data_IF_951618187829
#
_entry.id   IF_951618187829
#
_cell.length_a   1.000
_cell.length_b   1.000
_cell.length_c   1.000
_cell.angle_alpha   90.00
_cell.angle_beta   90.00
_cell.angle_gamma   90.00
#
_symmetry.space_group_name_H-M   'P 1'
#
loop_
_entity.id
_entity.type
_entity.pdbx_description
1 polymer ?
#
# COMPACT_ATOMS: atom_id res chain seq x y z
N UNK A 1 -70.70 -57.60 47.16
CA UNK A 1 -69.78 -56.58 46.96
C UNK A 1 -70.09 -55.66 46.49
N UNK A 2 -71.33 -54.42 46.27
CA UNK A 2 -71.52 -53.15 45.72
C UNK A 2 -71.71 -52.26 47.20
N UNK A 3 -71.54 -51.31 46.59
CA UNK A 3 -71.50 -50.06 45.90
C UNK A 3 -71.21 -49.10 45.53
N UNK A 4 -70.84 -48.28 44.42
CA UNK A 4 -72.02 -47.39 44.23
C UNK A 4 -71.05 -46.71 42.52
N UNK A 5 -71.51 -46.40 41.32
CA UNK A 5 -72.88 -45.82 41.09
C UNK A 5 -73.08 -44.67 41.70
N UNK A 6 -72.91 -43.94 40.16
CA UNK A 6 -73.22 -42.04 40.86
C UNK A 6 -72.82 -41.09 39.38
N UNK A 7 -74.11 -40.84 38.39
CA UNK A 7 -73.85 -40.19 37.52
C UNK A 7 -74.81 -39.03 37.91
N UNK A 8 -75.21 -37.78 37.53
CA UNK A 8 -75.27 -37.47 36.30
C UNK A 8 -74.78 -35.53 35.90
N UNK A 9 -75.02 -35.21 34.92
CA UNK A 9 -75.69 -33.75 34.49
C UNK A 9 -74.73 -33.25 33.71
N UNK A 10 -75.03 -32.99 32.44
CA UNK A 10 -75.07 -31.91 31.71
C UNK A 10 -75.15 -30.12 32.07
N UNK A 11 -74.47 -29.75 31.02
CA UNK A 11 -75.15 -28.67 30.40
C UNK A 11 -73.85 -27.56 29.62
N UNK A 12 -74.66 -27.59 28.37
CA UNK A 12 -74.28 -27.22 27.33
C UNK A 12 -74.52 -25.34 27.97
N UNK A 13 -73.05 -24.20 27.71
CA UNK A 13 -73.48 -23.13 27.23
C UNK A 13 -71.97 -22.57 27.02
N UNK A 14 -72.03 -22.16 26.17
CA UNK A 14 -71.24 -20.61 25.09
C UNK A 14 -69.61 -20.70 25.38
N UNK A 15 -69.22 -20.78 24.04
CA UNK A 15 -68.62 -19.45 23.60
C UNK A 15 -67.31 -20.01 23.65
N UNK A 16 -66.68 -19.32 22.22
CA UNK A 16 -65.59 -18.77 21.26
C UNK A 16 -64.31 -18.62 22.18
N UNK A 17 -63.50 -19.99 21.60
CA UNK A 17 -62.65 -20.31 20.35
C UNK A 17 -61.80 -18.80 20.22
N UNK A 18 -60.82 -19.02 20.02
CA UNK A 18 -59.78 -17.52 19.44
C UNK A 18 -59.22 -17.09 20.62
N UNK A 19 -57.95 -17.72 21.22
CA UNK A 19 -56.98 -17.05 22.13
C UNK A 19 -55.68 -18.62 22.42
N UNK A 20 -54.89 -18.64 21.39
CA UNK A 20 -53.75 -19.37 21.62
C UNK A 20 -53.19 -20.42 20.34
N UNK A 21 -53.12 -19.35 19.00
CA UNK A 21 -52.64 -20.08 18.15
C UNK A 21 -51.18 -18.85 17.48
N UNK A 22 -51.32 -17.70 18.07
CA UNK A 22 -50.05 -16.67 18.07
C UNK A 22 -49.24 -16.77 19.00
N UNK A 23 -48.51 -17.72 19.38
CA UNK A 23 -47.26 -17.76 20.15
C UNK A 23 -46.33 -18.86 19.83
N UNK A 24 -46.69 -19.40 18.94
CA UNK A 24 -45.88 -20.76 18.19
C UNK A 24 -45.07 -20.80 16.57
N UNK A 25 -45.71 -19.62 16.26
CA UNK A 25 -44.89 -18.84 14.89
C UNK A 25 -43.23 -17.84 14.81
N UNK A 26 -42.88 -17.69 16.25
CA UNK A 26 -41.95 -16.95 16.27
C UNK A 26 -40.54 -17.77 16.19
N UNK A 27 -40.49 -19.20 16.72
CA UNK A 27 -39.30 -19.70 17.31
C UNK A 27 -38.71 -20.88 16.09
N UNK A 28 -39.26 -20.71 14.46
CA UNK A 28 -38.47 -20.86 13.67
C UNK A 28 -38.03 -19.86 12.72
N UNK A 29 -37.73 -18.52 12.55
CA UNK A 29 -37.45 -18.05 12.02
C UNK A 29 -35.40 -18.12 12.11
N UNK A 30 -35.19 -18.96 11.56
CA UNK A 30 -33.73 -19.66 10.90
C UNK A 30 -32.86 -18.58 11.31
N UNK A 31 -32.35 -18.76 12.26
CA UNK A 31 -30.77 -17.82 11.97
C UNK A 31 -29.80 -18.92 10.80
N UNK A 32 -30.18 -17.83 9.62
CA UNK A 32 -29.31 -18.13 8.21
C UNK A 32 -28.28 -17.21 8.78
N UNK A 33 -27.31 -17.92 9.97
CA UNK A 33 -25.70 -17.53 9.54
C UNK A 33 -25.11 -17.44 8.44
N UNK A 34 -25.11 -15.86 8.10
CA UNK A 34 -24.73 -15.83 6.58
C UNK A 34 -23.36 -16.02 6.89
N UNK A 35 -22.79 -17.17 6.26
CA UNK A 35 -21.55 -17.45 5.90
C UNK A 35 -20.88 -16.26 5.54
N UNK A 36 -20.48 -15.45 6.82
CA UNK A 36 -19.33 -14.09 5.79
C UNK A 36 -18.26 -15.27 4.94
N UNK A 37 -17.99 -14.29 4.08
CA UNK A 37 -17.29 -15.12 3.08
C UNK A 37 -16.25 -15.10 3.69
N UNK A 38 -15.19 -15.65 3.80
CA UNK A 38 -13.74 -15.77 4.27
C UNK A 38 -13.05 -14.71 4.32
N UNK A 39 -12.22 -13.89 4.82
CA UNK A 39 -11.91 -12.86 4.97
C UNK A 39 -10.83 -12.99 3.73
N UNK A 40 -10.74 -12.71 2.82
CA UNK A 40 -10.32 -12.69 1.40
C UNK A 40 -8.87 -11.77 2.07
N UNK A 41 -7.74 -12.82 1.88
CA UNK A 41 -6.67 -12.58 1.85
C UNK A 41 -6.20 -11.39 1.27
N UNK A 42 -5.77 -10.07 1.77
CA UNK A 42 -5.48 -9.26 0.61
C UNK A 42 -4.48 -9.51 -0.09
N UNK A 43 -4.36 -9.64 -1.60
CA UNK A 43 -3.51 -10.21 -2.80
C UNK A 43 -2.23 -9.75 -2.16
N UNK A 44 -0.83 -10.15 -2.66
CA UNK A 44 0.49 -9.79 -1.94
C UNK A 44 0.97 -8.62 -3.03
N UNK A 45 1.42 -7.95 -2.44
CA UNK A 45 2.36 -6.75 -3.52
C UNK A 45 3.45 -7.70 -4.32
N UNK A 46 3.63 -6.28 -5.18
CA UNK A 46 4.57 -6.85 -6.14
C UNK A 46 5.12 -6.73 -5.17
N UNK A 47 6.22 -6.36 -4.57
CA UNK A 47 7.31 -6.80 -3.10
C UNK A 47 7.26 -8.08 -2.60
N UNK A 48 6.39 -8.39 -1.83
CA UNK A 48 6.17 -9.72 -1.48
C UNK A 48 5.99 -10.72 -2.52
N UNK A 49 5.41 -10.50 -3.50
CA UNK A 49 5.42 -11.46 -4.69
C UNK A 49 6.91 -12.25 -5.14
N UNK A 50 7.96 -10.70 -5.33
CA UNK A 50 9.31 -10.95 -5.45
C UNK A 50 9.70 -12.01 -4.21
N UNK A 51 9.80 -11.48 -3.35
CA UNK A 51 10.29 -12.48 -2.17
C UNK A 51 9.92 -13.42 -2.00
N UNK A 52 8.83 -13.86 -2.19
CA UNK A 52 7.96 -15.41 -1.99
C UNK A 52 8.31 -15.96 -3.58
N UNK A 53 8.86 -15.53 -4.43
CA UNK A 53 9.52 -16.00 -6.09
C UNK A 53 10.92 -16.60 -5.05
N UNK A 54 11.50 -15.32 -4.46
CA UNK A 54 12.72 -15.47 -4.17
C UNK A 54 12.89 -16.70 -3.22
N UNK A 55 11.93 -17.38 -2.55
CA UNK A 55 12.09 -18.11 -1.66
C UNK A 55 12.99 -19.49 -1.84
N UNK A 56 12.79 -19.46 -3.29
CA UNK A 56 12.96 -20.68 -3.84
C UNK A 56 13.55 -20.71 -5.03
N UNK A 57 14.01 -19.77 -5.42
CA UNK A 57 15.15 -18.88 -6.57
C UNK A 57 16.74 -19.86 -6.32
N UNK A 58 18.07 -19.27 -6.92
CA UNK A 58 19.14 -20.04 -6.79
C UNK A 58 19.70 -18.87 -5.52
N UNK A 59 20.52 -19.60 -4.84
CA UNK A 59 21.03 -18.69 -3.87
C UNK A 59 21.80 -17.30 -4.04
N UNK A 60 22.27 -17.06 -5.01
CA UNK A 60 23.10 -15.98 -5.87
C UNK A 60 21.53 -15.34 -5.50
N UNK A 61 21.00 -15.18 -6.82
CA UNK A 61 19.69 -14.07 -6.46
C UNK A 61 19.03 -13.66 -5.32
N UNK A 62 18.70 -14.68 -4.28
CA UNK A 62 18.30 -14.95 -2.95
C UNK A 62 19.70 -13.85 -2.44
N UNK A 63 20.65 -13.56 -2.74
CA UNK A 63 21.54 -12.78 -1.89
C UNK A 63 21.77 -11.58 -2.62
N UNK A 64 21.69 -11.54 -4.09
CA UNK A 64 21.39 -10.27 -4.71
C UNK A 64 20.69 -9.41 -4.06
N UNK A 65 19.09 -9.98 -4.22
CA UNK A 65 17.88 -9.25 -3.52
C UNK A 65 18.17 -9.17 -1.86
N UNK A 66 18.73 -9.88 -1.51
CA UNK A 66 19.16 -9.50 0.09
C UNK A 66 19.85 -8.43 0.67
N UNK A 67 20.75 -8.31 -0.12
CA UNK A 67 21.70 -7.50 0.07
C UNK A 67 21.33 -5.78 -0.82
N UNK A 68 20.94 -6.18 -1.50
CA UNK A 68 19.47 -4.32 -2.09
C UNK A 68 19.16 -4.27 -1.09
N UNK A 69 18.03 -5.18 -0.28
CA UNK A 69 17.35 -4.92 0.49
C UNK A 69 17.70 -4.04 2.00
N UNK A 70 19.09 -5.27 2.45
CA UNK A 70 19.68 -4.55 3.46
C UNK A 70 20.09 -3.34 3.63
N UNK A 71 21.08 -3.23 2.19
CA UNK A 71 22.08 -2.03 2.18
C UNK A 71 21.22 -0.81 2.59
N UNK A 72 19.56 -0.59 1.57
CA UNK A 72 18.79 0.13 1.68
C UNK A 72 18.63 0.48 2.90
N UNK A 73 18.38 -0.91 3.67
CA UNK A 73 17.80 -0.68 5.10
C UNK A 73 18.31 -0.10 5.99
N UNK A 74 19.82 -0.59 5.95
CA UNK A 74 20.90 0.45 6.73
C UNK A 74 21.22 2.12 6.02
N UNK A 75 20.80 2.35 5.19
CA UNK A 75 20.99 3.47 4.79
C UNK A 75 19.57 4.45 5.43
N UNK A 76 18.32 3.69 5.47
CA UNK A 76 17.27 4.59 6.03
C UNK A 76 17.60 4.82 7.49
N UNK A 77 17.70 3.83 8.22
CA UNK A 77 17.58 3.51 9.82
C UNK A 77 19.18 4.16 9.82
N UNK A 78 20.48 4.67 9.15
CA UNK A 78 21.33 6.11 9.33
C UNK A 78 20.75 7.62 9.19
N UNK A 79 20.21 7.65 8.14
CA UNK A 79 19.64 8.45 7.73
C UNK A 79 18.11 9.10 8.68
N UNK A 80 17.94 8.08 9.52
CA UNK A 80 16.82 8.20 11.14
C UNK A 80 17.28 8.71 12.36
N UNK A 81 18.67 8.12 12.10
CA UNK A 81 19.54 8.50 13.37
C UNK A 81 20.05 10.16 13.19
N UNK A 82 20.37 10.44 12.00
CA UNK A 82 20.95 11.80 12.12
C UNK A 82 19.63 12.70 11.78
N UNK A 83 18.83 12.24 12.02
CA UNK A 83 17.12 13.18 11.49
C UNK A 83 17.49 13.08 13.34
N UNK A 84 16.79 12.52 13.91
CA UNK A 84 16.85 12.39 15.23
C UNK A 84 17.68 13.31 16.32
N UNK A 85 19.01 13.27 15.64
CA UNK A 85 20.04 14.09 16.03
C UNK A 85 19.80 15.80 16.07
N UNK A 86 19.62 15.90 14.58
CA UNK A 86 19.79 17.26 13.88
C UNK A 86 18.42 17.46 14.67
N UNK A 87 16.87 16.67 14.91
CA UNK A 87 16.19 17.39 15.46
C UNK A 87 16.58 17.80 17.11
N UNK A 88 17.09 16.88 18.17
CA UNK A 88 17.44 16.93 18.97
C UNK A 88 18.46 18.53 19.64
N UNK A 89 18.75 19.07 18.52
CA UNK A 89 19.93 19.97 18.36
C UNK A 89 19.07 21.34 18.46
N UNK A 90 17.83 21.04 17.96
CA UNK A 90 16.82 22.13 17.77
C UNK A 90 15.85 22.31 18.88
N UNK A 91 15.66 21.53 19.50
CA UNK A 91 14.77 21.38 20.32
C UNK A 91 15.69 21.31 22.24
N UNK A 92 14.72 21.23 23.28
CA UNK A 92 15.20 21.96 24.85
C UNK A 92 14.44 20.38 25.46
N UNK A 93 15.43 20.37 26.55
CA UNK A 93 15.27 19.53 27.97
C UNK A 93 14.87 17.85 27.77
N UNK A 94 13.85 17.72 28.22
CA UNK A 94 13.50 16.26 28.12
C UNK A 94 12.89 15.72 26.58
N UNK A 95 12.94 16.66 25.62
CA UNK A 95 12.34 16.01 24.14
C UNK A 95 13.59 16.01 24.09
N UNK A 96 14.74 16.75 23.73
CA UNK A 96 16.45 16.75 23.24
C UNK A 96 17.29 15.53 24.22
N UNK A 97 16.60 15.14 24.88
CA UNK A 97 17.74 14.09 25.94
C UNK A 97 16.61 12.92 24.99
N UNK A 98 15.34 12.79 24.66
CA UNK A 98 14.64 11.49 24.18
C UNK A 98 14.99 11.32 22.93
N UNK A 99 15.02 12.14 21.78
CA UNK A 99 15.59 12.06 21.14
C UNK A 99 17.15 11.29 20.57
N UNK A 100 17.96 12.20 21.50
CA UNK A 100 19.61 11.48 21.82
C UNK A 100 19.23 10.11 22.01
N UNK A 101 18.76 9.59 23.02
CA UNK A 101 18.57 8.35 22.98
C UNK A 101 18.43 7.66 22.15
N UNK A 102 17.11 7.88 21.48
CA UNK A 102 16.20 7.72 20.15
C UNK A 102 17.36 7.46 19.23
N UNK A 103 18.25 8.24 18.91
CA UNK A 103 18.98 8.17 17.68
C UNK A 103 20.81 7.70 18.16
N UNK A 104 20.66 6.88 19.35
CA UNK A 104 21.84 5.76 19.62
C UNK A 104 21.37 4.60 19.53
N UNK A 105 19.94 4.20 20.14
CA UNK A 105 19.44 2.79 19.41
C UNK A 105 18.84 3.06 18.21
N UNK A 106 18.91 3.69 17.30
CA UNK A 106 18.63 3.28 15.83
C UNK A 106 19.50 3.48 15.17
N UNK A 107 21.14 4.19 15.20
CA UNK A 107 22.87 3.94 15.13
C UNK A 107 22.96 2.64 15.54
N UNK A 108 22.65 1.94 16.67
CA UNK A 108 23.02 0.42 16.79
C UNK A 108 22.64 -0.63 16.45
N UNK A 109 21.10 -0.29 15.47
CA UNK A 109 20.72 -1.11 14.96
C UNK A 109 20.94 -0.81 14.08
N UNK A 110 21.39 0.07 13.04
CA UNK A 110 21.98 0.17 11.65
C UNK A 110 23.45 -0.72 11.47
N UNK A 111 24.22 -0.55 12.74
CA UNK A 111 25.41 -0.96 12.98
C UNK A 111 25.16 -2.80 12.86
N UNK A 112 24.02 -3.04 13.84
CA UNK A 112 24.03 -4.66 13.85
C UNK A 112 23.73 -5.23 11.99
N UNK A 113 22.66 -4.00 11.70
CA UNK A 113 22.37 -4.82 9.96
C UNK A 113 23.74 -5.08 9.21
N UNK A 114 24.83 -4.10 9.32
CA UNK A 114 25.57 -3.76 8.81
C UNK A 114 26.53 -5.19 8.96
N UNK A 115 26.50 -5.91 10.38
CA UNK A 115 27.01 -6.93 9.99
C UNK A 115 25.99 -8.45 9.92
N UNK A 116 24.53 -8.01 9.97
CA UNK A 116 24.17 -8.75 9.09
C UNK A 116 24.51 -9.03 6.96
N UNK A 117 24.74 -7.86 6.61
CA UNK A 117 25.44 -7.77 5.11
C UNK A 117 26.64 -8.02 5.21
N UNK A 118 27.36 -8.34 6.04
CA UNK A 118 28.56 -8.73 6.15
C UNK A 118 28.46 -10.40 6.00
N UNK A 119 27.62 -10.92 6.88
CA UNK A 119 27.31 -12.61 7.22
C UNK A 119 26.76 -12.88 5.86
N UNK A 120 26.16 -11.73 4.85
CA UNK A 120 25.73 -12.42 3.37
C UNK A 120 26.79 -12.24 2.32
N UNK A 121 27.38 -11.60 2.62
CA UNK A 121 28.80 -11.07 1.89
C UNK A 121 29.22 -12.26 1.90
N UNK A 122 30.02 -12.82 2.68
CA UNK A 122 30.69 -14.42 3.59
C UNK A 122 30.12 -15.27 3.24
N UNK A 123 28.60 -15.39 2.31
CA UNK A 123 28.02 -16.50 1.99
C UNK A 123 27.38 -17.45 3.07
N UNK A 124 27.39 -16.64 4.25
CA UNK A 124 26.55 -17.18 5.35
C UNK A 124 24.69 -17.85 4.20
N UNK A 125 24.17 -19.00 5.35
CA UNK A 125 22.90 -19.14 4.45
C UNK A 125 21.83 -18.42 4.72
N UNK A 126 21.23 -18.20 3.89
CA UNK A 126 20.01 -17.09 4.24
C UNK A 126 18.56 -17.43 3.58
N UNK A 127 17.77 -17.56 4.16
CA UNK A 127 16.45 -17.89 4.28
C UNK A 127 15.41 -16.60 3.92
N UNK A 128 14.71 -16.21 3.07
CA UNK A 128 13.43 -15.16 3.14
C UNK A 128 12.28 -15.65 3.19
N UNK A 129 11.59 -14.87 3.83
CA UNK A 129 10.28 -15.41 4.41
C UNK A 129 9.23 -14.56 4.08
N UNK A 130 8.34 -14.52 3.80
CA UNK A 130 7.13 -13.39 3.90
C UNK A 130 5.95 -14.21 4.92
N UNK A 131 5.73 -13.27 5.95
CA UNK A 131 3.93 -13.49 6.81
C UNK A 131 3.00 -13.94 6.51
N UNK A 132 1.98 -14.16 7.10
CA UNK A 132 0.80 -14.24 6.42
C UNK A 132 0.38 -12.85 6.30
N UNK A 133 0.93 -11.83 7.16
CA UNK A 133 0.41 -10.60 7.40
C UNK A 133 1.08 -9.62 6.45
N UNK A 134 2.04 -10.41 5.04
CA UNK A 134 2.52 -9.44 4.15
C UNK A 134 4.15 -9.26 4.62
N UNK A 135 4.31 -9.22 5.77
CA UNK A 135 5.70 -8.92 6.33
C UNK A 135 7.13 -9.35 5.31
N UNK A 136 7.46 -9.22 4.95
CA UNK A 136 9.07 -9.88 4.75
C UNK A 136 10.38 -9.77 5.15
N UNK A 137 11.00 -11.17 5.42
CA UNK A 137 12.00 -10.86 6.40
C UNK A 137 13.10 -11.74 5.84
N UNK A 138 13.79 -11.85 6.49
CA UNK A 138 15.16 -12.56 6.02
C UNK A 138 16.18 -12.76 7.24
N UNK A 139 16.45 -14.55 7.11
CA UNK A 139 17.48 -14.91 8.24
C UNK A 139 19.19 -15.25 7.47
N UNK A 140 19.88 -14.47 8.12
CA UNK A 140 21.17 -14.82 8.00
C UNK A 140 22.44 -15.45 8.96
N UNK A 141 22.53 -16.20 8.64
CA UNK A 141 23.24 -16.86 10.43
C UNK A 141 22.66 -17.22 11.32
N UNK A 142 21.25 -17.05 10.70
CA UNK A 142 20.18 -17.43 11.93
C UNK A 142 19.96 -15.66 12.83
N UNK A 143 20.27 -14.99 12.41
CA UNK A 143 19.99 -13.64 12.67
C UNK A 143 18.56 -13.02 11.64
N UNK A 144 16.99 -13.21 12.34
CA UNK A 144 16.14 -12.48 11.72
C UNK A 144 16.19 -11.26 11.38
N UNK A 145 15.76 -10.73 10.50
CA UNK A 145 15.86 -9.01 10.15
C UNK A 145 14.47 -8.88 9.52
N UNK A 146 13.34 -8.10 10.13
CA UNK A 146 12.83 -7.82 9.32
C UNK A 146 12.57 -6.46 8.14
N UNK A 147 12.36 -6.70 7.28
CA UNK A 147 12.66 -5.85 6.04
C UNK A 147 11.67 -4.64 6.37
N UNK A 148 11.62 -3.90 7.40
CA UNK A 148 10.41 -2.62 7.93
C UNK A 148 11.26 -1.85 7.85
N UNK A 149 10.85 -0.37 7.14
CA UNK A 149 10.78 1.05 7.54
C UNK A 149 10.55 1.95 9.01
N UNK A 150 11.42 2.45 9.56
CA UNK A 150 10.50 2.60 10.25
C UNK A 150 9.17 3.49 10.94
N UNK A 151 9.82 3.98 9.86
CA UNK A 151 8.38 5.07 9.15
C UNK A 151 7.20 4.67 8.54
N UNK A 152 6.25 3.65 9.30
CA UNK A 152 5.33 3.35 8.12
C UNK A 152 5.02 3.66 6.91
N UNK A 153 4.60 5.11 7.05
CA UNK A 153 4.11 5.61 5.77
C UNK A 153 5.49 6.37 4.54
N UNK A 154 6.27 5.48 5.09
CA UNK A 154 7.75 5.67 3.88
C UNK A 154 7.73 3.57 3.54
N UNK A 155 7.21 2.95 4.12
CA UNK A 155 7.38 1.74 3.71
C UNK A 155 7.39 1.30 2.27
N UNK A 156 6.41 2.18 1.47
CA UNK A 156 6.04 1.61 0.27
C UNK A 156 7.14 2.41 -0.65
N UNK A 157 7.76 3.40 -0.40
CA UNK A 157 9.05 3.98 -1.13
C UNK A 157 10.35 3.03 -0.91
N UNK A 158 10.34 2.40 -0.07
CA UNK A 158 11.96 1.40 0.92
C UNK A 158 11.37 0.35 -0.30
N UNK A 159 9.95 -0.02 -0.69
CA UNK A 159 9.80 -1.60 -1.22
C UNK A 159 10.13 -1.42 -2.69
N UNK A 160 9.63 0.08 -3.42
CA UNK A 160 9.87 0.24 -4.62
C UNK A 160 11.38 0.23 -4.95
N UNK A 161 12.11 1.55 -4.27
CA UNK A 161 13.79 1.22 -4.40
C UNK A 161 14.47 -0.24 -4.29
N UNK A 162 13.80 -1.33 -3.39
CA UNK A 162 14.65 -1.93 -3.31
C UNK A 162 14.19 -2.77 -4.99
N UNK A 163 12.73 -2.66 -5.16
CA UNK A 163 12.48 -3.44 -6.03
C UNK A 163 13.07 -3.14 -7.50
N UNK A 164 13.34 -1.34 -7.61
CA UNK A 164 14.04 -0.65 -8.23
C UNK A 164 15.48 -1.18 -9.06
N UNK A 165 15.98 -1.01 -8.28
CA UNK A 165 17.97 -1.61 -7.72
C UNK A 165 18.02 -2.85 -8.49
N UNK A 166 16.78 -3.79 -7.88
CA UNK A 166 17.11 -5.47 -7.92
C UNK A 166 16.53 -5.92 -10.02
N UNK A 167 15.77 -5.03 -10.08
CA UNK A 167 14.89 -5.50 -11.57
C UNK A 167 15.59 -4.61 -12.98
N UNK A 168 16.80 -3.50 -12.08
CA UNK A 168 17.57 -3.43 -12.63
C UNK A 168 18.77 -4.20 -13.45
N UNK A 169 18.81 -5.35 -12.68
CA UNK A 169 20.04 -6.78 -12.85
C UNK A 169 18.54 -7.72 -13.41
N UNK A 170 17.80 -7.76 -12.83
CA UNK A 170 16.91 -9.21 -13.31
C UNK A 170 15.73 -8.49 -14.08
N UNK A 171 15.16 -9.95 -14.86
CA UNK A 171 14.16 -9.85 -15.55
C UNK A 171 13.09 -10.22 -15.22
N UNK A 172 12.48 -9.17 -13.96
CA UNK A 172 11.68 -9.38 -12.55
C UNK A 172 10.18 -9.11 -13.75
N UNK A 173 9.80 -9.05 -15.11
CA UNK A 173 8.28 -9.20 -15.91
C UNK A 173 8.30 -10.94 -15.59
N UNK A 174 8.58 -11.61 -15.43
CA UNK A 174 8.85 -13.36 -15.50
C UNK A 174 8.39 -13.82 -14.07
N UNK A 175 8.69 -12.52 -12.93
CA UNK A 175 8.56 -12.71 -11.44
C UNK A 175 7.66 -12.40 -11.20
N UNK A 176 6.94 -11.19 -11.21
CA UNK A 176 5.73 -10.59 -10.80
C UNK A 176 4.45 -10.21 -11.59
N UNK A 177 4.27 -10.98 -13.23
CA UNK A 177 3.05 -11.33 -13.51
C UNK A 177 1.81 -11.77 -12.48
N UNK A 178 0.98 -10.76 -12.35
CA UNK A 178 0.03 -11.52 -11.70
C UNK A 178 -0.79 -11.58 -12.81
N UNK A 179 -2.11 -12.68 -12.68
CA UNK A 179 -2.61 -13.60 -13.90
C UNK A 179 -4.04 -12.01 -13.77
N UNK A 180 -3.90 -10.91 -12.51
CA UNK A 180 -4.99 -9.99 -12.95
C UNK A 180 -4.85 -8.84 -14.20
N UNK A 181 -3.18 -9.15 -14.73
CA UNK A 181 -2.89 -7.86 -16.04
C UNK A 181 -3.66 -8.81 -17.38
N UNK A 182 -4.72 -8.39 -17.12
CA UNK A 182 -6.10 -8.75 -18.51
C UNK A 182 -6.02 -7.70 -19.49
N UNK A 183 -4.86 -6.48 -19.44
CA UNK A 183 -4.78 -5.40 -20.56
C UNK A 183 -3.78 -5.50 -21.28
N UNK A 184 -3.67 -5.53 -22.42
CA UNK A 184 -2.82 -5.45 -23.86
C UNK A 184 -1.96 -4.44 -23.45
N UNK A 185 -0.78 -4.43 -23.30
CA UNK A 185 0.64 -3.15 -23.00
C UNK A 185 0.78 -2.30 -24.22
N UNK A 186 0.25 -1.50 -23.51
CA UNK A 186 0.04 0.02 -24.43
C UNK A 186 1.45 0.04 -24.21
N UNK A 187 1.76 0.55 -25.82
CA UNK A 187 3.01 0.95 -25.96
C UNK A 187 3.77 2.46 -24.56
N UNK A 188 5.05 2.31 -24.15
CA UNK A 188 5.41 3.26 -22.99
C UNK A 188 6.16 3.89 -23.11
N UNK A 189 5.79 5.21 -23.67
CA UNK A 189 6.64 6.04 -24.26
C UNK A 189 8.06 5.82 -23.82
N UNK A 190 9.06 6.21 -24.43
CA UNK A 190 10.87 6.23 -23.85
C UNK A 190 11.22 7.62 -23.92
N UNK A 191 10.63 8.38 -23.90
CA UNK A 191 10.85 9.43 -23.28
C UNK A 191 10.10 10.48 -22.89
N UNK A 192 9.72 11.48 -21.51
CA UNK A 192 9.10 12.25 -21.09
C UNK A 192 8.59 13.37 -22.29
N UNK A 193 7.22 13.13 -22.52
CA UNK A 193 6.14 13.62 -23.01
C UNK A 193 6.91 15.31 -23.20
N UNK A 194 6.91 15.86 -24.40
CA UNK A 194 7.45 17.48 -23.84
C UNK A 194 5.45 18.04 -23.77
N UNK A 195 5.49 18.29 -22.70
CA UNK A 195 3.87 18.88 -22.82
C UNK A 195 3.98 20.82 -23.05
N UNK A 196 2.74 20.46 -24.18
CA UNK A 196 2.44 21.97 -24.62
C UNK A 196 0.88 22.07 -25.00
N UNK A 197 0.59 22.38 -23.41
CA UNK A 197 -1.01 22.71 -23.61
C UNK A 197 -1.47 23.99 -24.66
N UNK A 198 -2.61 23.63 -25.06
CA UNK A 198 -3.01 24.62 -25.64
C UNK A 198 -3.78 25.76 -24.85
N UNK A 199 -3.83 26.88 -25.06
CA UNK A 199 -4.50 27.98 -24.29
C UNK A 199 -6.16 28.75 -25.61
N UNK A 200 -6.74 28.96 -24.73
CA UNK A 200 -8.24 29.37 -25.43
C UNK A 200 -8.77 30.48 -24.31
N UNK A 201 -9.22 31.31 -25.13
CA UNK A 201 -10.02 32.31 -23.76
C UNK A 201 -11.49 33.10 -24.25
N UNK A 202 -12.23 32.25 -23.23
CA UNK A 202 -13.60 32.73 -23.46
C UNK A 202 -14.13 34.02 -21.89
N UNK A 203 -15.16 33.82 -22.11
CA UNK A 203 -16.30 34.66 -21.18
C UNK A 203 -16.03 34.57 -19.62
N UNK A 204 -15.81 33.08 -19.35
CA UNK A 204 -16.02 32.55 -18.27
C UNK A 204 -13.54 32.38 -17.58
N UNK A 205 -13.29 32.69 -18.38
CA UNK A 205 -12.04 32.89 -18.02
C UNK A 205 -10.76 31.90 -19.27
N UNK A 206 -9.64 31.75 -18.54
CA UNK A 206 -8.74 31.25 -19.89
C UNK A 206 -8.81 29.83 -19.59
N UNK A 207 -8.91 29.35 -20.79
CA UNK A 207 -8.78 27.63 -20.21
C UNK A 207 -7.18 26.94 -21.14
N UNK A 208 -6.81 26.11 -20.28
CA UNK A 208 -5.67 25.79 -20.94
C UNK A 208 -6.02 24.06 -21.31
N UNK A 209 -5.75 23.45 -22.25
CA UNK A 209 -6.50 22.14 -22.51
C UNK A 209 -4.73 21.13 -22.96
N UNK A 210 -5.03 20.05 -22.72
CA UNK A 210 -4.31 19.01 -23.01
C UNK A 210 -4.62 17.83 -23.06
N UNK A 211 -3.92 17.09 -23.97
CA UNK A 211 -5.03 15.50 -24.85
C UNK A 211 -6.50 15.24 -23.61
N UNK A 212 -7.15 16.40 -24.11
CA UNK A 212 -9.00 15.72 -23.50
C UNK A 212 -8.89 16.26 -22.05
N UNK A 213 -7.41 16.66 -21.25
CA UNK A 213 -7.96 17.29 -20.10
C UNK A 213 -8.00 18.99 -20.58
N UNK A 214 -9.28 20.13 -19.46
CA UNK A 214 -9.38 21.00 -19.72
C UNK A 214 -9.29 21.46 -18.21
N UNK A 215 -8.54 22.30 -18.35
CA UNK A 215 -8.38 23.65 -16.85
C UNK A 215 -8.90 25.05 -17.07
N UNK A 216 -9.94 25.33 -16.56
CA UNK A 216 -10.44 26.70 -15.99
C UNK A 216 -9.91 27.79 -15.28
N UNK A 217 -9.34 28.33 -15.93
CA UNK A 217 -8.94 29.52 -14.24
C UNK A 217 -9.90 30.59 -14.58
N UNK A 218 -10.51 30.71 -13.47
CA UNK A 218 -11.26 31.96 -12.59
C UNK A 218 -10.77 33.76 -13.00
N UNK A 219 -9.12 33.36 -12.74
CA UNK A 219 -8.52 34.91 -13.13
C UNK A 219 -7.98 34.95 -13.95
N UNK A 220 -7.61 36.54 -14.61
CA UNK A 220 -6.30 36.45 -15.85
C UNK A 220 -5.32 37.57 -15.27
N UNK A 221 -5.01 37.94 -14.35
CA UNK A 221 -4.32 38.80 -13.46
C UNK A 221 -2.47 38.02 -13.60
N UNK A 222 -2.72 37.01 -13.72
CA UNK A 222 -1.36 36.65 -13.80
C UNK A 222 -1.28 35.42 -14.42
N UNK A 223 -1.50 35.73 -16.21
CA UNK A 223 -1.22 34.74 -16.97
C UNK A 223 0.23 34.15 -17.64
N UNK A 224 1.08 34.81 -17.13
CA UNK A 224 2.50 33.64 -16.90
C UNK A 224 2.27 32.85 -16.09
N UNK A 225 2.38 33.56 -14.78
CA UNK A 225 1.87 32.14 -13.54
C UNK A 225 1.28 30.65 -14.06
N UNK A 226 -0.12 31.27 -14.38
CA UNK A 226 -0.61 30.34 -14.73
C UNK A 226 -0.62 29.14 -16.22
N UNK A 227 0.02 29.93 -16.81
CA UNK A 227 0.99 29.16 -18.05
C UNK A 227 1.55 27.90 -17.52
N UNK A 228 2.57 28.57 -16.32
CA UNK A 228 3.51 27.77 -15.61
C UNK A 228 2.73 26.60 -14.78
N UNK A 229 2.18 27.29 -14.56
CA UNK A 229 1.26 26.50 -13.24
C UNK A 229 0.42 24.98 -14.47
N UNK A 230 -0.23 25.24 -15.17
CA UNK A 230 -0.79 24.37 -16.07
C UNK A 230 0.05 23.72 -16.92
N UNK A 231 1.13 24.42 -16.94
CA UNK A 231 2.19 23.56 -17.85
C UNK A 231 2.82 22.17 -17.15
N UNK A 232 2.86 22.70 -15.45
CA UNK A 232 3.44 22.00 -14.46
C UNK A 232 2.45 20.55 -14.37
N UNK A 233 0.90 21.16 -13.88
CA UNK A 233 -0.23 20.28 -13.84
C UNK A 233 -0.05 19.05 -14.44
N UNK A 234 -0.06 19.23 -16.19
CA UNK A 234 -0.13 18.58 -17.07
C UNK A 234 1.13 17.89 -17.38
N UNK A 235 2.76 18.12 -17.10
CA UNK A 235 3.50 17.58 -16.80
C UNK A 235 3.21 16.55 -15.98
N UNK A 236 2.88 16.75 -14.82
CA UNK A 236 3.03 15.74 -13.68
C UNK A 236 1.63 14.70 -14.15
N UNK A 237 0.44 15.05 -14.57
CA UNK A 237 -0.70 14.00 -14.80
C UNK A 237 0.28 13.44 -16.32
N UNK A 238 1.18 13.77 -16.74
CA UNK A 238 1.63 12.81 -17.86
C UNK A 238 2.58 11.89 -17.54
N UNK A 239 3.26 12.49 -16.37
CA UNK A 239 4.28 11.92 -15.63
C UNK A 239 3.96 9.90 -14.92
N UNK A 240 2.60 10.64 -13.89
CA UNK A 240 1.89 9.52 -13.55
C UNK A 240 1.26 8.52 -14.05
N UNK A 241 0.71 9.13 -15.50
CA UNK A 241 -0.37 8.53 -16.12
C UNK A 241 1.25 6.91 -17.03
N UNK A 242 2.20 7.23 -17.21
CA UNK A 242 2.78 7.04 -17.90
C UNK A 242 4.00 6.03 -17.05
N UNK A 243 3.90 6.14 -15.45
CA UNK A 243 4.11 5.62 -14.39
C UNK A 243 2.99 4.33 -14.17
N UNK A 244 1.66 4.74 -14.21
CA UNK A 244 0.80 3.88 -13.91
C UNK A 244 0.76 2.82 -15.08
N UNK A 245 1.24 3.06 -16.87
CA UNK A 245 1.34 2.42 -17.26
C UNK A 245 2.21 1.29 -17.67
N UNK A 246 3.24 1.95 -16.59
CA UNK A 246 4.36 0.83 -16.53
C UNK A 246 4.32 -0.28 -15.74
N UNK A 247 3.56 0.06 -13.92
CA UNK A 247 3.46 -0.20 -13.21
C UNK A 247 2.49 -1.73 -13.73
N UNK A 248 1.45 -1.21 -14.27
CA UNK A 248 0.25 -2.39 -14.97
C UNK A 248 0.96 -3.20 -16.13
N UNK A 249 1.77 -2.42 -16.50
CA UNK A 249 3.08 -3.62 -17.72
C UNK A 249 3.57 -4.75 -16.76
N UNK A 250 3.81 -4.58 -15.15
CA UNK A 250 4.45 -5.08 -14.63
C UNK A 250 3.48 -5.90 -13.26
N UNK A 251 2.42 -6.38 -14.17
CA UNK A 251 1.49 -6.88 -13.32
C UNK A 251 0.72 -6.46 -11.82
N UNK A 252 0.96 -5.08 -12.39
CA UNK A 252 0.49 -4.14 -10.76
C UNK A 252 -0.94 -4.01 -10.78
N UNK A 253 -2.00 -4.30 -10.17
CA UNK A 253 -3.72 -3.97 -10.33
C UNK A 253 -3.29 -2.17 -10.15
N UNK A 254 -4.05 -1.41 -10.22
CA UNK A 254 -4.64 -0.56 -10.02
C UNK A 254 -5.98 0.05 -9.54
N UNK A 255 -6.34 -0.24 -8.45
CA UNK A 255 -7.39 0.35 -7.81
C UNK A 255 -7.76 1.82 -7.85
N UNK A 256 -8.43 2.48 -8.68
CA UNK A 256 -8.86 3.54 -8.86
C UNK A 256 -9.45 4.33 -7.36
N UNK A 257 -10.34 3.35 -6.98
CA UNK A 257 -10.77 4.23 -6.08
C UNK A 257 -10.34 4.41 -4.56
N UNK A 258 -8.99 3.62 -4.63
CA UNK A 258 -8.09 3.64 -3.21
C UNK A 258 -6.68 4.47 -3.74
N UNK A 259 -6.49 5.21 -5.09
CA UNK A 259 -5.45 5.73 -5.30
C UNK A 259 -5.15 6.92 -3.99
N UNK A 260 -4.25 7.26 -3.44
CA UNK A 260 -3.70 8.28 -2.72
C UNK A 260 -2.67 8.88 -2.92
N UNK A 261 -2.09 9.89 -2.62
CA UNK A 261 -0.51 10.65 -3.09
C UNK A 261 -0.10 11.33 -2.08
N UNK A 262 0.77 10.41 -1.42
CA UNK A 262 1.42 11.07 0.29
C UNK A 262 2.65 11.46 0.15
N UNK A 263 3.22 13.15 0.60
CA UNK A 263 4.02 13.25 0.28
C UNK A 263 5.41 12.45 1.05
N UNK A 264 6.14 12.27 0.76
CA UNK A 264 7.41 11.96 1.21
C UNK A 264 8.26 12.16 2.30
N UNK A 265 7.67 12.49 3.90
CA UNK A 265 8.50 13.30 4.10
C UNK A 265 10.50 13.36 4.63
N UNK A 266 10.97 14.90 4.03
CA UNK A 266 12.06 14.91 4.29
C UNK A 266 13.11 14.15 2.62
N UNK A 267 12.24 14.12 1.66
CA UNK A 267 12.70 13.64 0.63
C UNK A 267 12.05 14.28 -0.42
N UNK A 268 12.57 14.85 -1.77
CA UNK A 268 11.80 15.16 -2.53
C UNK A 268 10.87 14.61 -3.15
N UNK A 269 9.97 14.50 -3.64
CA UNK A 269 8.44 13.41 -3.88
C UNK A 269 7.35 12.58 -3.47
N UNK A 270 6.76 12.14 -3.94
CA UNK A 270 5.19 11.74 -3.30
C UNK A 270 5.59 10.31 -3.53
N UNK A 271 4.75 9.20 -2.68
CA UNK A 271 4.56 7.75 -2.97
C UNK A 271 2.95 8.14 -3.05
N UNK A 272 2.52 6.95 -4.59
CA UNK A 272 1.36 6.97 -5.04
C UNK A 272 0.53 5.46 -4.41
N UNK A 273 -0.05 5.51 -3.89
CA UNK A 273 -0.92 4.18 -3.47
C UNK A 273 -1.87 3.86 -4.39
N UNK A 274 -1.04 2.86 -5.39
CA UNK A 274 -2.02 1.83 -6.15
C UNK A 274 -3.15 0.90 -5.97
N UNK A 275 -3.15 0.45 -5.11
CA UNK A 275 -4.00 -0.67 -4.96
C UNK A 275 -4.29 -0.91 -2.67
N UNK A 276 -4.49 -1.91 -2.71
CA UNK A 276 -4.76 -2.23 -1.29
C UNK A 276 -3.78 -3.56 -0.89
N UNK A 277 -3.26 -3.69 -1.75
CA UNK A 277 -1.70 -5.00 -1.60
C UNK A 277 -0.70 -4.04 -1.03
N UNK A 278 -0.52 -3.18 -1.22
CA UNK A 278 0.50 -1.82 -0.68
C UNK A 278 1.52 -1.37 -2.02
N UNK A 279 1.24 -2.34 -3.26
CA UNK A 279 2.10 -1.25 -4.29
C UNK A 279 1.88 -0.01 -4.36
N UNK A 280 3.20 0.45 -4.62
CA UNK A 280 3.51 2.33 -4.55
C UNK A 280 4.38 2.23 -5.68
N UNK A 281 4.42 3.84 -6.11
CA UNK A 281 5.22 4.38 -6.97
C UNK A 281 5.69 5.88 -6.71
N UNK A 282 6.70 5.88 -6.34
CA UNK A 282 7.35 7.26 -6.07
C UNK A 282 7.33 8.13 -7.29
N UNK A 283 6.81 9.01 -7.35
CA UNK A 283 6.29 10.31 -8.30
C UNK A 283 6.39 11.59 -8.10
N UNK A 284 7.31 12.74 -8.76
CA UNK A 284 7.15 14.12 -8.67
C UNK A 284 6.02 14.65 -8.66
N UNK A 285 5.17 14.45 -8.04
CA UNK A 285 3.72 15.27 -8.29
C UNK A 285 3.21 16.46 -7.31
N UNK A 286 3.62 17.54 -7.06
CA UNK A 286 3.62 18.51 -6.03
C UNK A 286 2.33 19.16 -6.49
N UNK A 287 1.40 19.18 -7.37
CA UNK A 287 0.58 19.98 -7.76
C UNK A 287 -0.95 19.32 -7.47
N UNK A 288 -0.33 17.80 -7.75
CA UNK A 288 -1.38 16.41 -7.30
C UNK A 288 -1.64 16.10 -5.74
N UNK A 289 -0.96 16.40 -5.17
CA UNK A 289 -0.49 16.17 -3.59
C UNK A 289 -1.08 17.03 -3.12
N UNK A 290 -1.45 18.77 -3.50
CA UNK A 290 -1.98 20.09 -2.84
C UNK A 290 -3.14 19.41 -2.15
#
# INVERSE_FOLDING_TARGET
MSPDTGCPGGHLIYKRAARCVLLLACLLSGLAVQAQPPPETPPLSRYQRTVQYLQHAPEAEQAEFAGTALGRLVEVYMAEADLARSEARAKAGVAAARLRGWAVAVDQYANQLLLVLDDLEQGFPLELSVSPQGQASLTVAGRAVMLLHPRPGQQGAYEQEVLADYCARHDCLAITASAAAGESPQPIPMSAAQVSPRWTFTNAGPVCSYQGLDVQFGDTRQLAALRDLCAQLMQELVGLAVELAWQRRHGVAVNWAALDIVATPGRPGHVVHLNLAGDSVLANVPLLAS
#
